data_IF_829958389608
#
_entry.id   IF_829958389608
#
_cell.length_a   1.000
_cell.length_b   1.000
_cell.length_c   1.000
_cell.angle_alpha   90.00
_cell.angle_beta   90.00
_cell.angle_gamma   90.00
#
_symmetry.space_group_name_H-M   'P 1'
#
loop_
_entity.id
_entity.type
_entity.pdbx_description
1 polymer ?
#
# COMPACT_ATOMS: atom_id res chain seq x y z
N UNK A 1 -21.80 -3.02 -9.21
CA UNK A 1 -21.59 -2.98 -8.07
C UNK A 1 -22.50 -4.43 -7.21
N UNK A 2 -23.61 -4.85 -7.65
CA UNK A 2 -23.71 -6.31 -7.46
C UNK A 2 -22.99 -7.58 -7.03
N UNK A 3 -22.12 -7.65 -8.01
CA UNK A 3 -21.33 -9.07 -7.65
C UNK A 3 -20.14 -8.76 -7.29
N UNK A 4 -19.66 -7.36 -6.33
CA UNK A 4 -18.61 -6.99 -5.51
C UNK A 4 -19.15 -7.38 -4.07
N UNK A 5 -20.45 -7.59 -4.13
CA UNK A 5 -20.96 -7.26 -2.86
C UNK A 5 -21.31 -8.60 -2.26
N UNK A 6 -21.75 -9.64 -2.94
CA UNK A 6 -21.68 -10.64 -2.98
C UNK A 6 -20.68 -11.64 -2.70
N UNK A 7 -19.19 -10.96 -2.92
CA UNK A 7 -18.20 -11.53 -2.67
C UNK A 7 -18.10 -11.44 -1.78
N UNK A 8 -18.07 -9.84 -0.74
CA UNK A 8 -18.15 -9.19 -0.04
C UNK A 8 -18.49 -10.62 1.37
N UNK A 9 -19.82 -10.74 1.27
CA UNK A 9 -20.32 -11.29 2.11
C UNK A 9 -20.30 -13.13 2.02
N UNK A 10 -19.78 -13.79 1.31
CA UNK A 10 -19.01 -15.18 1.26
C UNK A 10 -20.69 -15.86 0.66
N UNK A 11 -21.41 -15.14 0.03
CA UNK A 11 -22.89 -15.69 -0.68
C UNK A 11 -21.90 -15.88 -2.32
N UNK A 12 -20.98 -16.20 -2.71
CA UNK A 12 -20.09 -17.08 -3.95
C UNK A 12 -18.85 -17.32 -3.43
N UNK A 13 -18.98 -18.82 -3.86
CA UNK A 13 -17.81 -19.53 -3.50
C UNK A 13 -17.56 -20.44 -3.02
N UNK A 14 -17.79 -21.59 -2.86
CA UNK A 14 -17.26 -22.98 -2.18
C UNK A 14 -17.09 -23.39 -3.54
N UNK A 15 -15.70 -23.11 -3.88
CA UNK A 15 -15.65 -23.84 -5.40
C UNK A 15 -14.98 -24.99 -4.69
N UNK A 16 -15.37 -26.50 -4.43
CA UNK A 16 -14.77 -27.98 -3.75
C UNK A 16 -15.51 -28.43 -5.14
N UNK A 17 -14.48 -28.91 -6.03
CA UNK A 17 -15.09 -29.89 -7.60
C UNK A 17 -15.78 -30.80 -6.97
N UNK A 18 -17.40 -31.19 -7.19
CA UNK A 18 -18.10 -31.75 -7.47
C UNK A 18 -19.41 -31.43 -8.35
N UNK A 19 -19.48 -32.31 -9.88
CA UNK A 19 -20.31 -31.77 -10.60
C UNK A 19 -21.60 -32.04 -9.86
N UNK A 20 -22.49 -31.42 -8.68
CA UNK A 20 -24.11 -31.69 -9.01
C UNK A 20 -24.82 -30.93 -9.20
N UNK A 21 -26.14 -31.48 -9.78
CA UNK A 21 -26.95 -30.69 -10.70
C UNK A 21 -27.46 -29.31 -10.04
N UNK A 22 -27.15 -28.20 -10.54
CA UNK A 22 -27.60 -26.70 -10.39
C UNK A 22 -28.93 -26.68 -10.20
N UNK A 23 -30.11 -27.26 -9.27
CA UNK A 23 -31.46 -26.69 -8.58
C UNK A 23 -31.05 -24.99 -8.77
N UNK A 24 -31.88 -24.17 -9.76
CA UNK A 24 -31.72 -23.22 -9.72
C UNK A 24 -32.43 -23.09 -8.23
N UNK A 25 -31.53 -22.56 -7.30
CA UNK A 25 -32.28 -21.47 -6.20
C UNK A 25 -32.53 -20.62 -6.93
N UNK A 26 -33.96 -20.24 -6.78
CA UNK A 26 -34.21 -18.50 -6.78
C UNK A 26 -33.76 -17.68 -5.95
N UNK A 27 -33.17 -16.82 -6.69
CA UNK A 27 -32.17 -15.75 -6.07
C UNK A 27 -33.34 -14.85 -5.58
N UNK A 28 -33.66 -15.11 -4.18
CA UNK A 28 -34.54 -13.92 -3.75
C UNK A 28 -35.00 -12.57 -4.36
N UNK A 29 -35.67 -12.17 -5.04
CA UNK A 29 -35.96 -11.08 -5.48
C UNK A 29 -35.92 -9.60 -5.01
N UNK A 30 -35.13 -8.84 -5.59
CA UNK A 30 -35.06 -7.86 -4.67
C UNK A 30 -35.97 -6.97 -4.62
N UNK A 31 -36.62 -6.97 -3.60
CA UNK A 31 -38.46 -6.13 -3.70
C UNK A 31 -38.22 -4.85 -3.82
N UNK A 32 -38.39 -3.95 -4.31
CA UNK A 32 -38.17 -2.79 -4.40
C UNK A 32 -39.61 -2.08 -3.54
N UNK A 33 -39.69 -1.39 -2.16
CA UNK A 33 -40.74 -0.67 -1.44
C UNK A 33 -40.71 0.64 -1.67
N UNK A 34 -41.93 1.62 -2.31
CA UNK A 34 -41.93 2.51 -1.72
C UNK A 34 -42.01 2.97 -0.02
N UNK A 35 -41.21 3.97 0.07
CA UNK A 35 -40.47 3.92 1.72
C UNK A 35 -41.14 5.77 1.89
N UNK A 36 -42.04 6.19 2.98
CA UNK A 36 -42.17 7.56 3.67
C UNK A 36 -40.63 8.15 3.56
N UNK A 37 -40.13 8.83 2.73
CA UNK A 37 -38.87 9.75 3.25
C UNK A 37 -38.62 10.46 4.35
N UNK A 38 -40.19 10.37 4.90
CA UNK A 38 -39.67 11.25 6.61
C UNK A 38 -38.88 9.68 7.74
N UNK A 39 -39.67 8.22 6.95
CA UNK A 39 -39.40 7.61 7.88
C UNK A 39 -37.51 6.71 7.73
N UNK A 40 -37.23 7.64 7.25
CA UNK A 40 -35.31 7.37 6.55
C UNK A 40 -34.83 8.34 7.03
N UNK A 41 -33.30 8.02 7.87
CA UNK A 41 -32.66 8.40 8.23
C UNK A 41 -31.01 8.22 7.87
N UNK A 42 -30.40 9.48 8.07
CA UNK A 42 -28.77 9.27 7.34
C UNK A 42 -28.25 7.68 7.58
N UNK A 43 -27.00 7.74 7.78
CA UNK A 43 -25.95 6.57 7.42
C UNK A 43 -24.82 7.42 8.54
N UNK A 44 -24.94 7.11 9.88
CA UNK A 44 -24.04 7.07 11.16
C UNK A 44 -22.77 6.67 10.36
N UNK A 45 -22.45 6.02 9.56
CA UNK A 45 -21.10 5.21 9.39
C UNK A 45 -20.40 6.07 8.43
N UNK A 46 -21.52 7.08 7.36
CA UNK A 46 -20.64 7.61 6.44
C UNK A 46 -19.79 8.53 6.35
N UNK A 47 -18.44 8.53 5.26
CA UNK A 47 -17.68 9.16 6.27
C UNK A 47 -17.90 10.61 5.91
N UNK A 48 -19.02 10.94 4.54
CA UNK A 48 -19.06 11.90 3.56
C UNK A 48 -20.15 13.22 4.59
N UNK A 49 -18.87 13.88 5.03
CA UNK A 49 -19.54 15.02 5.96
C UNK A 49 -19.72 16.09 5.18
N UNK A 50 -19.52 16.70 3.65
CA UNK A 50 -19.74 18.02 2.81
C UNK A 50 -20.08 17.30 1.62
N UNK A 51 -21.59 17.47 1.35
CA UNK A 51 -22.00 17.61 0.36
C UNK A 51 -22.37 19.01 -0.73
N UNK A 52 -22.01 18.83 -1.99
CA UNK A 52 -22.07 20.02 -2.86
C UNK A 52 -23.38 19.98 -3.21
N UNK A 53 -24.43 21.18 -2.45
CA UNK A 53 -25.56 21.31 -2.83
C UNK A 53 -25.23 21.82 -3.93
N UNK A 54 -24.60 22.40 -5.04
CA UNK A 54 -25.10 22.35 -6.69
C UNK A 54 -25.13 20.94 -7.07
N UNK A 55 -24.54 19.80 -6.96
CA UNK A 55 -24.60 18.43 -7.51
C UNK A 55 -25.94 18.00 -6.90
N UNK A 56 -26.39 18.11 -5.64
CA UNK A 56 -27.70 17.68 -5.43
C UNK A 56 -28.99 18.37 -6.36
N UNK A 57 -28.71 19.69 -5.74
CA UNK A 57 -29.84 20.42 -7.10
C UNK A 57 -30.32 19.84 -8.52
N UNK A 58 -28.61 19.41 -9.14
CA UNK A 58 -28.41 18.95 -10.87
C UNK A 58 -29.43 17.56 -10.45
N UNK A 59 -29.09 17.03 -9.36
CA UNK A 59 -29.40 15.43 -9.31
C UNK A 59 -31.26 15.26 -8.84
N UNK A 60 -31.66 16.84 -8.31
CA UNK A 60 -32.90 16.87 -8.01
C UNK A 60 -33.53 17.31 -9.05
N UNK A 61 -32.95 17.88 -9.84
CA UNK A 61 -33.93 18.43 -11.31
C UNK A 61 -34.18 17.22 -12.17
N UNK A 62 -33.26 16.29 -11.92
CA UNK A 62 -32.92 15.10 -12.72
C UNK A 62 -33.99 14.05 -12.49
N UNK A 63 -33.82 14.11 -10.86
CA UNK A 63 -35.43 12.94 -10.45
C UNK A 63 -36.51 13.56 -10.62
N UNK A 64 -36.85 15.11 -10.65
CA UNK A 64 -38.11 16.10 -11.14
C UNK A 64 -38.63 15.44 -12.26
N UNK A 65 -37.64 15.39 -13.60
CA UNK A 65 -38.01 14.61 -14.79
C UNK A 65 -38.14 13.91 -15.10
N UNK A 66 -37.66 12.68 -14.77
CA UNK A 66 -37.25 11.63 -14.71
C UNK A 66 -37.69 10.26 -13.77
N UNK A 67 -37.82 10.70 -12.50
CA UNK A 67 -38.12 9.84 -11.47
C UNK A 67 -36.97 9.86 -10.50
N UNK A 68 -37.06 8.32 -9.32
CA UNK A 68 -35.96 7.96 -9.44
C UNK A 68 -35.67 7.11 -10.03
N UNK A 69 -34.79 6.64 -11.17
CA UNK A 69 -34.87 5.75 -11.25
C UNK A 69 -33.97 4.15 -10.75
N UNK A 70 -33.20 4.80 -9.69
CA UNK A 70 -32.38 3.63 -9.55
C UNK A 70 -32.75 3.61 -7.93
N UNK A 71 -33.62 2.59 -7.03
CA UNK A 71 -33.99 2.50 -5.77
C UNK A 71 -32.80 2.78 -4.85
N UNK A 72 -32.94 3.45 -3.75
CA UNK A 72 -31.88 3.49 -2.12
C UNK A 72 -31.93 2.25 -1.67
N UNK A 73 -30.91 2.15 -0.94
CA UNK A 73 -30.80 0.34 -0.39
C UNK A 73 -30.47 1.33 1.31
N UNK A 74 -31.66 0.33 2.24
CA UNK A 74 -31.68 0.76 3.38
C UNK A 74 -31.71 -0.26 4.23
N UNK A 75 -31.50 -0.66 5.54
CA UNK A 75 -32.30 -1.43 6.71
C UNK A 75 -32.66 -0.99 7.28
N UNK A 76 -33.95 -1.75 8.33
CA UNK A 76 -34.44 -1.81 9.03
C UNK A 76 -34.04 -1.42 10.47
N UNK A 77 -34.15 -0.61 11.35
CA UNK A 77 -33.66 -0.51 12.36
C UNK A 77 -35.10 0.64 13.60
N UNK A 78 -35.35 -0.64 14.33
CA UNK A 78 -36.50 -0.27 14.97
C UNK A 78 -37.68 0.05 14.07
N UNK A 79 -37.91 1.09 14.69
CA UNK A 79 -39.58 1.94 14.37
C UNK A 79 -38.70 2.95 12.51
N UNK A 80 -37.64 2.70 12.36
CA UNK A 80 -37.43 3.28 11.20
C UNK A 80 -36.16 3.31 9.49
N UNK A 81 -35.92 3.60 9.00
CA UNK A 81 -35.17 2.85 8.29
C UNK A 81 -34.03 3.79 8.19
N UNK A 82 -32.81 2.89 7.98
CA UNK A 82 -30.96 3.56 8.09
C UNK A 82 -30.33 3.51 6.16
N UNK A 83 -30.20 4.27 5.75
CA UNK A 83 -29.88 4.28 4.51
C UNK A 83 -27.98 3.49 4.43
N UNK A 84 -28.79 2.43 3.47
CA UNK A 84 -27.35 2.05 3.93
C UNK A 84 -26.23 2.24 2.44
N UNK A 85 -26.88 2.60 1.45
CA UNK A 85 -26.28 3.38 0.38
C UNK A 85 -27.97 3.98 -0.85
N UNK A 86 -26.89 5.51 -1.57
CA UNK A 86 -27.47 6.36 -2.35
C UNK A 86 -28.22 7.54 -1.38
N UNK A 87 -27.46 7.84 -0.41
CA UNK A 87 -27.94 9.38 0.23
C UNK A 87 -27.70 10.38 -0.01
N UNK A 88 -27.43 10.50 -1.59
CA UNK A 88 -27.45 12.01 -2.18
C UNK A 88 -29.23 12.11 -3.01
N UNK A 89 -29.21 10.64 -3.56
CA UNK A 89 -30.64 10.13 -3.73
C UNK A 89 -31.81 10.65 -2.96
N UNK A 90 -31.45 10.50 -1.96
CA UNK A 90 -32.50 10.59 -0.49
C UNK A 90 -32.70 12.37 -0.28
N UNK A 91 -31.51 12.99 -0.17
CA UNK A 91 -31.29 14.48 -0.09
C UNK A 91 -32.00 15.06 -1.53
N UNK A 92 -31.82 14.37 -2.89
CA UNK A 92 -32.33 15.15 -4.03
C UNK A 92 -33.70 14.93 -4.06
N UNK A 93 -34.28 13.66 -3.09
CA UNK A 93 -35.74 13.57 -3.14
C UNK A 93 -36.31 14.48 -1.93
N UNK A 94 -35.90 14.87 -0.88
CA UNK A 94 -36.20 15.69 0.46
C UNK A 94 -36.64 16.79 -0.54
N UNK A 95 -35.17 17.17 -1.26
CA UNK A 95 -35.61 18.91 -1.79
C UNK A 95 -36.28 19.15 -2.40
N UNK A 96 -36.67 18.14 -3.80
CA UNK A 96 -37.59 18.18 -3.83
C UNK A 96 -39.20 17.91 -3.66
N UNK A 97 -39.52 17.37 -2.24
CA UNK A 97 -40.70 17.71 -1.61
C UNK A 97 -41.30 15.80 -2.19
N UNK A 98 -40.53 15.05 -2.11
CA UNK A 98 -41.12 13.19 -2.26
C UNK A 98 -41.33 13.16 -1.22
N UNK A 99 -42.70 12.49 -0.90
CA UNK A 99 -43.58 11.63 -0.08
C UNK A 99 -42.56 10.78 0.26
N UNK A 100 -43.00 9.88 -0.80
CA UNK A 100 -41.87 8.14 -0.48
C UNK A 100 -41.23 8.84 -1.70
N UNK A 101 -40.01 7.17 -1.54
CA UNK A 101 -39.11 6.89 -2.72
C UNK A 101 -38.98 5.49 -2.49
N UNK A 102 -38.60 4.44 -3.86
CA UNK A 102 -38.38 3.16 -3.70
C UNK A 102 -36.72 2.97 -3.10
N UNK A 103 -37.25 2.62 -2.66
CA UNK A 103 -36.04 0.94 -1.67
C UNK A 103 -36.13 0.22 -1.65
N UNK A 104 -34.72 -0.39 -1.78
CA UNK A 104 -34.38 -1.92 -1.52
C UNK A 104 -34.22 -2.32 0.13
N UNK A 105 -34.80 -2.76 1.02
CA UNK A 105 -34.78 -3.54 2.31
C UNK A 105 -33.60 -4.70 2.51
N UNK A 106 -32.47 -4.26 3.34
CA UNK A 106 -31.13 -5.53 3.15
C UNK A 106 -31.64 -5.46 5.01
N UNK A 107 -31.45 -6.66 5.04
CA UNK A 107 -31.17 -7.03 6.46
C UNK A 107 -29.82 -7.09 7.33
N UNK A 108 -29.02 -5.42 7.05
CA UNK A 108 -27.78 -5.77 7.43
C UNK A 108 -27.44 -5.26 8.36
N UNK A 109 -26.60 -6.20 9.24
CA UNK A 109 -26.36 -6.11 10.98
C UNK A 109 -25.02 -4.09 10.69
N UNK A 110 -24.69 -4.17 12.02
CA UNK A 110 -23.77 -2.80 11.86
C UNK A 110 -22.51 -3.20 11.35
N UNK A 111 -22.20 -4.14 11.33
CA UNK A 111 -20.39 -4.17 10.72
C UNK A 111 -20.62 -4.41 9.40
N UNK A 112 -21.59 -5.38 8.48
CA UNK A 112 -22.02 -5.18 7.07
C UNK A 112 -22.69 -3.82 6.57
N UNK A 113 -23.28 -3.19 7.26
CA UNK A 113 -23.15 -1.61 6.84
C UNK A 113 -22.65 -0.73 6.73
N UNK A 114 -21.23 -0.74 7.58
CA UNK A 114 -20.16 -0.14 8.02
C UNK A 114 -19.07 -0.18 6.61
N UNK A 115 -19.34 -1.72 6.33
CA UNK A 115 -18.10 -2.46 4.88
C UNK A 115 -18.74 -1.51 3.56
N UNK A 116 -20.01 -2.13 3.43
CA UNK A 116 -20.82 -1.55 2.38
C UNK A 116 -20.55 0.01 2.40
N UNK A 117 -20.32 1.08 3.08
CA UNK A 117 -19.79 2.54 3.13
C UNK A 117 -18.49 2.53 2.88
N UNK A 118 -17.62 1.78 3.61
CA UNK A 118 -16.25 1.79 3.04
C UNK A 118 -15.94 1.32 1.52
N UNK A 119 -16.92 0.21 1.05
CA UNK A 119 -16.41 -0.11 -0.13
C UNK A 119 -17.14 0.67 -1.49
N UNK A 120 -18.22 0.98 -0.78
CA UNK A 120 -18.62 2.55 -1.94
C UNK A 120 -17.55 3.90 -1.71
N UNK A 121 -17.12 3.89 -0.60
CA UNK A 121 -15.96 4.94 -0.85
C UNK A 121 -14.97 4.73 -1.23
N UNK A 122 -14.14 3.37 -1.43
CA UNK A 122 -13.47 2.79 -1.91
C UNK A 122 -13.04 2.98 -3.37
N UNK A 123 -14.52 2.93 -3.68
CA UNK A 123 -14.48 3.03 -5.40
C UNK A 123 -14.59 4.11 -5.98
N UNK A 124 -14.04 5.36 -4.96
CA UNK A 124 -13.98 6.47 -5.60
C UNK A 124 -12.82 7.09 -6.42
N UNK A 125 -12.80 7.61 -7.40
CA UNK A 125 -11.62 8.18 -8.13
C UNK A 125 -10.56 8.86 -7.62
N UNK A 126 -10.82 9.35 -6.64
CA UNK A 126 -10.43 10.40 -5.82
C UNK A 126 -9.86 9.94 -4.71
N UNK A 127 -9.37 9.06 -4.10
CA UNK A 127 -9.20 8.74 -3.10
C UNK A 127 -7.57 8.65 -3.02
N UNK A 128 -7.10 9.14 -2.05
CA UNK A 128 -5.21 9.57 -1.22
C UNK A 128 -5.16 8.17 -1.13
N UNK A 129 -3.91 8.01 -1.65
CA UNK A 129 -3.05 6.93 -0.98
C UNK A 129 -3.40 6.02 0.65
N UNK A 130 -3.34 7.34 1.43
CA UNK A 130 -3.55 7.08 3.16
C UNK A 130 -5.03 6.94 3.46
N UNK A 131 -6.00 7.74 2.34
CA UNK A 131 -7.28 7.22 3.03
C UNK A 131 -7.61 5.95 2.60
N UNK A 132 -7.26 5.29 1.55
CA UNK A 132 -7.10 4.12 0.49
C UNK A 132 -6.66 3.00 1.91
N UNK A 133 -5.72 3.27 2.40
CA UNK A 133 -4.93 2.10 3.43
C UNK A 133 -5.94 2.35 4.91
N UNK A 134 -6.10 3.46 5.09
CA UNK A 134 -7.20 3.44 6.32
C UNK A 134 -8.33 2.98 5.90
N UNK A 135 -8.92 2.71 4.91
CA UNK A 135 -10.46 1.90 4.64
C UNK A 135 -9.71 0.46 4.62
N UNK A 136 -9.08 0.34 4.41
CA UNK A 136 -8.12 -1.32 3.94
C UNK A 136 -8.14 -2.00 5.07
N UNK A 137 -7.83 -1.05 6.42
CA UNK A 137 -7.41 -1.00 7.96
C UNK A 137 -8.59 -1.15 8.45
N UNK A 138 -9.49 -0.26 8.55
CA UNK A 138 -10.55 -0.74 9.04
C UNK A 138 -11.80 -1.67 8.53
N UNK A 139 -11.59 -2.13 6.98
CA UNK A 139 -12.01 -3.25 6.63
C UNK A 139 -11.43 -4.91 7.32
N UNK A 140 -10.25 -4.48 7.55
CA UNK A 140 -9.65 -5.99 8.42
C UNK A 140 -10.23 -5.74 9.59
N UNK A 141 -9.72 -4.73 10.34
CA UNK A 141 -10.37 -4.67 11.61
C UNK A 141 -11.98 -5.23 11.70
N UNK A 142 -12.36 -4.74 11.05
CA UNK A 142 -14.28 -4.88 11.20
C UNK A 142 -14.40 -7.29 10.83
N UNK A 143 -13.64 -7.25 9.70
CA UNK A 143 -14.40 -8.66 9.65
C UNK A 143 -13.14 -9.61 9.97
N UNK A 144 -12.43 -9.55 10.86
CA UNK A 144 -10.94 -10.08 11.15
C UNK A 144 -10.07 -10.29 9.82
N UNK A 145 -10.28 -10.27 9.11
CA UNK A 145 -9.86 -10.65 7.65
C UNK A 145 -8.04 -10.98 8.06
N UNK A 146 -7.57 -11.71 7.03
CA UNK A 146 -5.93 -11.58 6.83
C UNK A 146 -6.12 -10.83 5.25
N UNK A 147 -4.84 -9.60 5.01
CA UNK A 147 -4.58 -8.91 3.99
C UNK A 147 -4.45 -9.97 2.95
N UNK A 148 -4.34 -11.09 2.51
CA UNK A 148 -4.70 -11.84 1.32
C UNK A 148 -5.87 -12.47 1.61
N UNK A 149 -6.88 -12.42 2.43
CA UNK A 149 -8.69 -12.21 2.03
C UNK A 149 -9.34 -11.19 1.54
N UNK A 150 -8.63 -9.98 2.17
CA UNK A 150 -9.23 -8.64 1.97
C UNK A 150 -8.79 -8.31 -0.01
N UNK A 151 -7.13 -8.74 -0.07
CA UNK A 151 -6.75 -8.28 -1.62
C UNK A 151 -7.60 -9.57 -2.74
N UNK A 152 -7.87 -10.27 -2.02
CA UNK A 152 -9.12 -11.29 -3.23
C UNK A 152 -10.19 -10.60 -3.25
N UNK A 153 -10.85 -10.34 -2.21
CA UNK A 153 -11.80 -9.56 -2.09
C UNK A 153 -12.08 -8.55 -2.97
N UNK A 154 -11.26 -7.67 -2.89
CA UNK A 154 -11.02 -6.46 -3.12
C UNK A 154 -10.60 -6.84 -5.02
N UNK A 155 -10.44 -7.75 -5.22
CA UNK A 155 -9.87 -8.02 -7.06
C UNK A 155 -8.19 -7.41 -7.17
N UNK A 156 -7.35 -6.97 -5.79
CA UNK A 156 -6.01 -6.61 -5.93
C UNK A 156 -4.81 -7.13 -5.65
N UNK A 157 -3.67 -6.98 -5.48
CA UNK A 157 -2.63 -8.20 -5.08
C UNK A 157 -2.62 -7.69 -3.68
N UNK A 158 -2.25 -8.79 -2.72
CA UNK A 158 -2.05 -8.74 -1.15
C UNK A 158 -0.66 -7.97 -1.31
N UNK A 159 0.42 -7.91 -2.16
CA UNK A 159 1.86 -6.79 -1.88
C UNK A 159 1.01 -5.42 -2.05
N UNK A 160 0.13 -5.11 -2.75
CA UNK A 160 -0.52 -4.01 -2.92
C UNK A 160 -1.59 -3.07 -1.68
N UNK A 161 -2.18 -4.25 -1.10
CA UNK A 161 -2.86 -4.30 0.12
C UNK A 161 -2.00 -4.08 1.53
N UNK A 162 -1.05 -4.70 1.22
CA UNK A 162 0.21 -4.36 2.45
C UNK A 162 1.25 -2.85 2.68
N UNK A 163 1.33 -2.97 0.97
CA UNK A 163 2.16 -1.55 0.76
C UNK A 163 0.72 -0.54 1.56
N UNK A 164 0.08 -0.33 1.26
CA UNK A 164 -0.75 0.84 1.51
C UNK A 164 -0.98 0.57 2.94
N UNK A 165 -1.33 -0.50 3.47
CA UNK A 165 -1.12 -0.54 4.56
C UNK A 165 0.09 -0.11 5.74
N UNK A 166 1.49 -0.34 5.30
CA UNK A 166 2.85 0.25 5.65
C UNK A 166 2.48 2.20 6.09
N UNK A 167 1.93 2.17 5.06
CA UNK A 167 1.80 3.96 5.14
C UNK A 167 1.20 4.49 6.21
N UNK A 168 0.35 3.82 6.66
CA UNK A 168 -0.11 3.70 8.13
C UNK A 168 0.90 3.99 9.12
N UNK A 169 1.78 3.43 9.42
CA UNK A 169 3.33 3.60 10.09
C UNK A 169 4.25 4.31 10.11
N UNK A 170 3.85 5.18 9.84
CA UNK A 170 4.39 6.67 8.61
C UNK A 170 4.31 7.76 10.10
N UNK A 171 4.88 9.03 10.31
CA UNK A 171 4.60 10.06 10.88
C UNK A 171 3.19 10.55 10.12
N UNK A 172 2.60 11.29 11.05
CA UNK A 172 1.37 11.99 10.66
C UNK A 172 1.88 13.41 9.70
N UNK A 173 2.64 13.77 9.75
CA UNK A 173 3.40 14.95 8.89
C UNK A 173 3.72 14.09 7.15
N UNK A 174 4.07 12.93 7.20
CA UNK A 174 4.60 12.57 5.79
C UNK A 174 2.97 12.09 5.61
N UNK A 175 2.11 11.62 6.38
CA UNK A 175 0.62 11.16 6.19
C UNK A 175 -0.46 12.54 5.48
N UNK A 176 0.09 13.51 5.79
CA UNK A 176 -0.34 14.77 5.89
C UNK A 176 -0.17 15.35 4.71
N UNK A 177 1.36 15.08 4.58
CA UNK A 177 1.91 15.64 2.90
C UNK A 177 1.28 14.56 1.81
N UNK A 178 1.18 13.11 2.13
CA UNK A 178 0.02 12.54 0.99
C UNK A 178 -1.50 12.66 1.16
N UNK A 179 -1.77 13.44 1.81
CA UNK A 179 -3.33 13.63 1.57
C UNK A 179 -3.40 14.71 0.76
N UNK A 180 -2.41 15.99 0.89
CA UNK A 180 -2.02 17.02 0.41
C UNK A 180 -1.64 16.97 -0.98
N UNK A 181 -1.54 15.36 -1.30
CA UNK A 181 -0.49 15.21 -2.44
C UNK A 181 0.74 16.31 -2.68
N UNK A 182 1.09 16.71 -1.96
CA UNK A 182 3.30 17.42 -2.37
C UNK A 182 3.59 16.33 -2.44
N UNK A 183 2.94 14.60 -1.56
CA UNK A 183 4.19 13.74 -2.18
C UNK A 183 3.18 12.59 -2.84
N UNK A 184 4.23 11.84 -3.60
CA UNK A 184 3.82 10.64 -4.26
C UNK A 184 3.48 9.53 -2.97
N UNK A 185 3.07 8.28 -3.38
CA UNK A 185 3.07 7.25 -2.68
C UNK A 185 4.40 6.56 -2.50
N UNK A 186 5.06 6.53 -3.96
CA UNK A 186 6.31 6.18 -3.90
C UNK A 186 7.43 6.82 -3.38
N UNK A 187 7.24 8.08 -3.21
CA UNK A 187 8.09 9.29 -1.78
C UNK A 187 8.05 8.63 -0.61
N UNK A 188 6.37 8.73 -0.41
CA UNK A 188 6.10 7.77 1.09
C UNK A 188 6.86 6.36 1.55
N UNK A 189 6.64 5.62 0.50
CA UNK A 189 7.36 3.93 0.72
C UNK A 189 8.84 4.65 1.20
N UNK A 190 9.38 5.46 0.09
CA UNK A 190 10.90 4.84 0.48
C UNK A 190 11.21 5.72 1.59
N UNK A 191 10.12 6.40 2.60
CA UNK A 191 10.45 6.91 4.59
C UNK A 191 10.64 5.55 5.01
N UNK A 192 9.40 4.51 4.75
CA UNK A 192 9.33 3.17 5.66
C UNK A 192 10.75 2.80 5.84
N UNK A 193 11.72 2.63 5.57
CA UNK A 193 12.80 2.16 6.49
C UNK A 193 13.56 2.92 7.52
N UNK A 194 13.01 4.22 7.51
CA UNK A 194 13.41 5.53 8.45
C UNK A 194 12.69 4.90 9.81
N UNK A 195 13.12 4.53 10.31
CA UNK A 195 12.14 4.51 12.14
C UNK A 195 11.68 5.63 13.25
N UNK A 196 12.75 6.49 12.99
CA UNK A 196 13.25 7.70 13.73
C UNK A 196 12.48 8.71 12.82
N UNK A 197 11.13 9.27 13.63
CA UNK A 197 10.28 10.70 13.53
C UNK A 197 10.52 11.69 13.04
N UNK A 198 11.69 12.13 13.72
CA UNK A 198 12.99 13.58 13.30
C UNK A 198 13.43 13.23 11.98
N UNK A 199 14.11 12.09 12.01
CA UNK A 199 14.57 11.64 10.50
C UNK A 199 13.14 11.95 9.08
N UNK A 200 12.30 11.34 9.72
CA UNK A 200 11.64 10.88 8.60
C UNK A 200 11.28 12.59 8.33
N UNK A 201 11.26 13.33 9.28
CA UNK A 201 10.16 14.81 8.91
C UNK A 201 11.25 15.79 8.12
N UNK A 202 12.48 15.66 8.85
CA UNK A 202 13.89 16.37 8.29
C UNK A 202 14.12 15.89 6.75
N UNK A 203 13.77 14.37 6.20
CA UNK A 203 13.59 13.72 4.81
C UNK A 203 12.77 14.67 3.89
N UNK A 204 11.40 14.70 4.59
CA UNK A 204 10.23 15.19 3.96
C UNK A 204 10.38 16.50 3.64
N UNK A 205 11.00 17.56 4.33
CA UNK A 205 11.02 18.62 4.24
C UNK A 205 12.11 19.42 3.37
N UNK A 206 13.24 18.13 2.80
CA UNK A 206 14.04 18.28 2.06
C UNK A 206 13.19 18.07 0.35
N UNK A 207 12.39 16.38 0.65
CA UNK A 207 11.55 16.13 -0.50
C UNK A 207 10.53 17.60 -1.37
N UNK A 208 9.94 18.14 -0.32
CA UNK A 208 9.23 19.27 -1.01
C UNK A 208 9.57 20.15 -1.19
N UNK A 209 10.66 21.25 -0.08
CA UNK A 209 11.73 22.15 -0.85
C UNK A 209 12.15 22.30 -1.95
N UNK A 210 12.97 20.79 -2.40
CA UNK A 210 13.77 20.68 -3.62
C UNK A 210 12.71 19.90 -4.46
N UNK A 211 11.77 19.93 -4.49
CA UNK A 211 11.35 18.95 -5.33
C UNK A 211 11.54 17.81 -6.19
N UNK A 212 11.99 16.74 -5.13
CA UNK A 212 12.93 15.88 -5.34
C UNK A 212 12.15 14.60 -6.26
N UNK A 213 12.67 14.01 -6.70
CA UNK A 213 11.81 12.70 -7.97
C UNK A 213 11.96 11.16 -6.52
N UNK A 214 11.50 10.67 -6.91
CA UNK A 214 11.15 9.13 -6.46
C UNK A 214 12.79 8.43 -6.16
N UNK A 215 13.69 8.57 -7.34
CA UNK A 215 15.03 8.36 -7.54
C UNK A 215 15.99 9.04 -6.68
N UNK A 216 15.87 10.39 -7.02
CA UNK A 216 16.61 11.24 -5.73
C UNK A 216 16.54 10.72 -4.48
N UNK A 217 14.96 10.73 -4.01
CA UNK A 217 14.65 10.45 -2.58
C UNK A 217 15.13 8.97 -2.13
N UNK A 218 15.36 8.10 -2.87
CA UNK A 218 15.66 6.76 -2.26
C UNK A 218 17.50 7.10 -2.24
N UNK A 219 18.04 8.17 -3.38
CA UNK A 219 19.17 7.93 -2.69
C UNK A 219 19.33 9.12 -1.69
N UNK A 220 18.92 10.05 -1.06
CA UNK A 220 19.08 10.78 -0.44
C UNK A 220 19.18 10.09 1.16
N UNK A 221 17.88 9.37 0.95
CA UNK A 221 17.19 7.94 2.14
C UNK A 221 18.80 7.28 2.18
N UNK A 222 19.43 6.44 0.97
CA UNK A 222 20.68 5.65 1.58
C UNK A 222 21.99 6.60 1.95
N UNK A 223 21.78 7.64 1.62
CA UNK A 223 22.97 8.83 2.18
C UNK A 223 22.73 8.88 3.62
N UNK A 224 21.57 9.01 3.93
CA UNK A 224 21.30 9.15 5.57
C UNK A 224 21.40 7.82 6.47
N UNK A 225 20.99 6.82 5.81
CA UNK A 225 21.37 5.47 6.26
C UNK A 225 22.94 5.51 6.35
N UNK A 226 23.87 5.41 5.27
CA UNK A 226 24.54 5.05 5.04
C UNK A 226 25.72 6.07 6.24
N UNK A 227 25.63 6.96 6.72
CA UNK A 227 26.61 7.96 7.33
C UNK A 227 26.61 7.56 8.96
N UNK A 228 24.71 6.56 9.41
CA UNK A 228 24.87 5.67 10.36
C UNK A 228 26.00 4.62 10.70
N UNK A 229 26.16 3.46 9.20
CA UNK A 229 27.12 2.66 9.16
C UNK A 229 28.39 3.29 9.67
N UNK A 230 29.48 2.64 10.63
CA UNK A 230 30.78 2.84 11.43
C UNK A 230 31.23 3.17 10.01
N UNK A 231 32.19 3.97 9.98
CA UNK A 231 33.16 3.78 9.22
C UNK A 231 33.63 2.34 8.26
N UNK A 232 33.13 2.33 7.31
CA UNK A 232 33.58 0.87 6.68
C UNK A 232 35.40 1.02 6.05
N UNK A 233 35.84 0.12 7.41
CA UNK A 233 37.21 -0.31 7.22
C UNK A 233 37.22 0.38 5.96
N UNK A 234 38.57 1.03 5.33
CA UNK A 234 38.72 1.16 4.00
C UNK A 234 38.91 -0.19 3.65
N UNK A 235 38.28 -0.55 2.71
CA UNK A 235 38.58 -1.85 1.75
C UNK A 235 40.09 -1.37 0.72
N UNK A 236 40.95 -2.32 1.75
CA UNK A 236 42.81 -1.80 0.91
C UNK A 236 42.52 -1.30 -0.21
N UNK A 237 42.80 0.08 -0.27
CA UNK A 237 43.25 0.85 -2.09
C UNK A 237 43.61 -0.93 -2.72
N UNK A 238 43.20 -0.99 -3.95
CA UNK A 238 43.72 -2.29 -4.38
C UNK A 238 44.63 -1.43 -5.26
N UNK A 239 46.09 -1.14 -5.29
CA UNK A 239 47.08 -0.13 -5.78
C UNK A 239 46.85 -0.95 -6.94
N UNK A 240 46.99 -0.06 -8.18
CA UNK A 240 46.99 -0.53 -9.83
C UNK A 240 48.07 -0.24 -10.31
N UNK A 241 48.85 -2.34 -10.05
CA UNK A 241 49.71 -2.66 -10.72
C UNK A 241 50.06 -2.43 -12.29
N UNK A 242 50.90 -2.14 -12.79
CA UNK A 242 50.73 -2.59 -13.74
C UNK A 242 51.04 -4.18 -14.21
N UNK A 243 49.98 -4.53 -15.30
CA UNK A 243 49.93 -5.87 -15.98
C UNK A 243 51.30 -7.01 -15.34
N UNK A 244 52.24 -6.37 -15.86
CA UNK A 244 53.57 -6.66 -16.40
C UNK A 244 54.20 -6.74 -14.75
N UNK A 245 54.31 -5.85 -13.38
CA UNK A 245 54.47 -6.14 -12.37
C UNK A 245 53.51 -7.08 -11.51
N UNK A 246 52.49 -7.76 -11.91
CA UNK A 246 51.81 -8.03 -11.20
C UNK A 246 52.36 -9.42 -11.23
N UNK A 247 52.30 -9.68 -12.96
CA UNK A 247 52.81 -10.93 -13.55
C UNK A 247 53.77 -11.82 -12.66
N UNK A 248 55.10 -10.65 -12.75
CA UNK A 248 56.30 -10.68 -12.07
C UNK A 248 56.22 -11.48 -10.55
N UNK A 249 55.25 -10.71 -9.43
CA UNK A 249 55.29 -10.99 -8.52
C UNK A 249 54.64 -12.29 -7.96
N UNK A 250 53.86 -12.38 -9.02
CA UNK A 250 52.69 -13.77 -8.91
C UNK A 250 53.97 -15.00 -9.46
N UNK A 251 54.42 -14.88 -10.36
CA UNK A 251 55.71 -15.57 -10.82
C UNK A 251 56.87 -15.99 -9.55
N UNK A 252 57.72 -15.22 -9.40
CA UNK A 252 58.16 -14.93 -8.00
C UNK A 252 57.62 -16.09 -6.74
N UNK A 253 56.55 -15.58 -6.15
CA UNK A 253 55.80 -16.01 -5.55
C UNK A 253 55.18 -17.75 -5.72
N UNK A 254 54.86 -17.60 -6.80
CA UNK A 254 54.73 -19.56 -7.02
C UNK A 254 55.96 -20.46 -7.34
N UNK A 255 57.11 -19.94 -7.71
CA UNK A 255 58.53 -20.18 -7.98
C UNK A 255 58.94 -20.69 -6.24
N UNK A 256 58.75 -19.75 -5.24
CA UNK A 256 58.93 -20.34 -4.01
C UNK A 256 57.96 -21.20 -2.80
N UNK A 257 57.25 -21.23 -3.67
CA UNK A 257 55.77 -21.67 -2.97
C UNK A 257 56.37 -23.42 -3.40
N UNK A 258 56.83 -23.76 -4.98
CA UNK A 258 56.93 -24.64 -5.49
C UNK A 258 58.21 -25.37 -4.48
N UNK A 259 59.24 -25.08 -4.21
CA UNK A 259 60.73 -24.92 -3.62
C UNK A 259 59.91 -25.40 -2.20
N UNK A 260 59.01 -24.69 -1.51
CA UNK A 260 58.68 -24.87 0.05
C UNK A 260 57.74 -26.20 -0.20
N UNK A 261 57.02 -26.58 -1.19
CA UNK A 261 56.44 -27.92 -0.89
C UNK A 261 57.41 -29.12 -1.58
N UNK A 262 58.64 -28.96 -1.90
CA UNK A 262 59.38 -30.10 -2.22
C UNK A 262 59.92 -30.16 -0.97
N UNK A 263 59.82 -29.32 0.10
CA UNK A 263 60.56 -30.14 1.30
C UNK A 263 61.68 -29.12 1.65
N UNK A 264 62.16 -28.56 0.97
CA UNK A 264 62.92 -26.92 1.82
C UNK A 264 62.72 -26.09 2.28
N UNK A 265 63.29 -26.09 3.19
CA UNK A 265 63.30 -25.15 4.56
C UNK A 265 63.32 -23.59 3.67
N UNK A 266 63.06 -22.89 3.32
CA UNK A 266 63.51 -21.13 2.88
C UNK A 266 62.60 -20.43 3.45
N UNK A 267 63.52 -19.58 3.90
CA UNK A 267 62.85 -17.93 4.71
C UNK A 267 63.15 -16.93 3.41
N UNK A 268 61.69 -16.47 3.56
CA UNK A 268 61.21 -15.04 2.26
C UNK A 268 60.94 -14.09 3.41
N UNK A 269 61.24 -12.83 3.13
CA UNK A 269 60.72 -11.79 3.43
C UNK A 269 60.53 -11.21 2.09
N UNK A 270 59.34 -10.28 2.41
CA UNK A 270 58.54 -9.56 1.17
C UNK A 270 58.85 -7.84 1.62
N UNK A 271 59.02 -6.68 0.90
CA UNK A 271 59.06 -5.45 1.17
C UNK A 271 58.56 -4.78 0.07
N UNK A 272 58.04 -3.40 0.28
CA UNK A 272 57.31 -2.86 -0.77
C UNK A 272 57.76 -1.28 -0.65
N UNK A 273 58.90 -1.43 -1.86
CA UNK A 273 59.40 0.63 -1.38
C UNK A 273 58.55 1.28 -2.36
N UNK A 274 59.16 2.35 -2.60
CA UNK A 274 58.24 3.50 -3.42
C UNK A 274 58.71 2.93 -4.98
N UNK A 275 59.66 3.30 -5.09
CA UNK A 275 59.93 2.79 -6.47
C UNK A 275 60.24 1.21 -6.49
N UNK A 276 60.13 -0.15 -6.20
CA UNK A 276 60.28 -1.59 -6.29
C UNK A 276 60.12 -2.22 -5.43
N UNK A 277 59.56 -3.45 -5.74
CA UNK A 277 59.42 -4.89 -4.91
C UNK A 277 60.24 -5.31 -4.91
N UNK A 278 61.12 -5.59 -3.43
CA UNK A 278 62.28 -6.77 -2.77
C UNK A 278 61.72 -8.21 -2.17
N UNK A 279 62.75 -8.83 -3.11
CA UNK A 279 62.15 -10.17 -2.41
C UNK A 279 63.20 -10.89 -1.59
N UNK A 280 63.35 -10.70 -0.63
CA UNK A 280 64.38 -11.63 -0.42
C UNK A 280 64.21 -13.31 -0.24
N UNK A 281 65.49 -14.00 -0.51
CA UNK A 281 65.03 -15.44 -0.23
C UNK A 281 66.19 -16.25 0.11
N UNK A 282 66.00 -16.54 1.76
CA UNK A 282 67.46 -17.41 1.96
C UNK A 282 67.22 -18.90 2.06
N UNK A 283 68.01 -19.61 1.38
CA UNK A 283 68.27 -21.20 1.69
C UNK A 283 69.38 -21.41 2.39
N UNK A 284 68.85 -22.34 3.31
CA UNK A 284 70.09 -23.02 4.11
C UNK A 284 70.96 -23.31 3.21
N UNK A 285 72.42 -23.33 3.38
CA UNK A 285 73.17 -25.04 3.15
C UNK A 285 73.39 -25.77 4.06
N UNK A 286 73.38 -27.06 3.53
CA UNK A 286 73.34 -27.99 4.37
C UNK A 286 75.29 -28.24 4.72
#
# INVERSE_FOLDING_TARGET
MKQSLQKWFGLGDQDDGKEEKVEQEERPQEEVKYLPVDNIIANPFQPRTIFQEEKIAELAQSIRTHGLLQPITVRQRESRYEIIAGERRWRAAISIGMEEIPAIIKDFNDTQTASVALIENLQREELTAIEEAAAYAKLLDLHGLTQESLAQRLGKGQSTVANKLRLLHLTDNVQNALKEREITERHARALLPIKDAEKQEKILKEIINNELNVKQTEELIKNFQGKEQKPKKKKPTRKHYSKDTRLAMNTIRQSVDMVTKSGMNIETDEEENEEYYQFTIRIPKK
#
